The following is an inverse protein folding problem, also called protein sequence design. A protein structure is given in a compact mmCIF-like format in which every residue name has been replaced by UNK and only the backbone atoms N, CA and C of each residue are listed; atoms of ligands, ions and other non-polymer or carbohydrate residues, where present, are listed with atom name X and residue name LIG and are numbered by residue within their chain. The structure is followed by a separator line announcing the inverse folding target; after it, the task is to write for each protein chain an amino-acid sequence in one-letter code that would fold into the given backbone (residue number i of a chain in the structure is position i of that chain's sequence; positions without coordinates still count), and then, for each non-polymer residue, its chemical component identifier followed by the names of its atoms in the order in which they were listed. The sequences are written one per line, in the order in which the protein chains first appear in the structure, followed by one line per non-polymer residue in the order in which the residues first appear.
data_IF_648931652177
#
_entry.id   IF_648931652177
#
_cell.length_a   1.000
_cell.length_b   1.000
_cell.length_c   1.000
_cell.angle_alpha   90.00
_cell.angle_beta   90.00
_cell.angle_gamma   90.00
#
_symmetry.space_group_name_H-M   'P 1'
#
loop_
_entity.id
_entity.type
_entity.pdbx_description
1 polymer ?
#
# COMPACT_ATOMS: atom_id res chain seq x y z
N UNK A 1 -9.32 11.40 1.61
CA UNK A 1 -9.20 12.15 0.75
C UNK A 1 -10.01 12.15 -0.35
N UNK A 2 -10.98 11.30 -1.03
CA UNK A 2 -11.86 10.32 -1.97
C UNK A 2 -13.13 10.85 -1.77
N UNK A 3 -13.41 11.34 -0.26
CA UNK A 3 -14.69 11.67 -0.25
C UNK A 3 -15.14 13.16 -1.51
N UNK A 4 -14.34 14.24 -1.30
CA UNK A 4 -14.79 15.39 -2.47
C UNK A 4 -14.46 14.51 -4.00
N UNK A 5 -13.82 13.59 -3.86
CA UNK A 5 -14.00 13.15 -5.78
C UNK A 5 -15.72 12.68 -5.81
N UNK A 6 -15.92 11.23 -4.99
CA UNK A 6 -17.20 11.13 -5.26
C UNK A 6 -18.76 11.97 -5.19
N UNK A 7 -18.70 12.85 -4.46
CA UNK A 7 -19.66 13.97 -4.75
C UNK A 7 -19.38 14.74 -5.78
N UNK A 8 -18.50 15.45 -6.18
CA UNK A 8 -18.10 15.79 -7.55
C UNK A 8 -18.53 15.41 -8.86
N UNK A 9 -18.54 13.54 -8.86
CA UNK A 9 -18.97 12.89 -9.68
C UNK A 9 -20.06 12.68 -9.58
N UNK A 10 -21.24 12.72 -8.69
CA UNK A 10 -22.59 13.22 -8.14
C UNK A 10 -23.30 12.06 -7.74
N UNK A 11 -22.42 11.50 -7.08
CA UNK A 11 -22.81 10.13 -5.77
C UNK A 11 -23.88 10.62 -4.67
N UNK A 12 -24.27 10.02 -3.86
CA UNK A 12 -24.70 10.58 -2.61
C UNK A 12 -23.46 10.02 -1.51
N UNK A 13 -23.78 10.43 -0.36
CA UNK A 13 -22.83 10.44 0.65
C UNK A 13 -23.10 9.20 1.01
N UNK A 14 -24.51 8.75 1.22
CA UNK A 14 -24.76 7.77 1.84
C UNK A 14 -24.75 6.00 0.92
N UNK A 15 -24.48 6.58 -0.58
CA UNK A 15 -24.13 5.33 -1.31
C UNK A 15 -22.16 5.23 -1.25
N UNK A 16 -21.66 6.11 -1.13
CA UNK A 16 -20.36 5.89 -0.96
C UNK A 16 -20.29 5.53 0.93
N UNK A 17 -21.15 6.13 1.22
CA UNK A 17 -20.90 5.49 2.94
C UNK A 17 -20.78 4.02 2.67
N UNK A 18 -22.27 3.32 2.48
CA UNK A 18 -22.19 1.81 2.41
C UNK A 18 -21.17 1.45 1.69
N UNK A 19 -20.78 1.61 0.70
CA UNK A 19 -19.76 0.87 -0.25
C UNK A 19 -18.46 0.91 0.35
N UNK A 20 -18.25 2.21 0.80
CA UNK A 20 -16.54 2.54 0.95
C UNK A 20 -16.29 1.58 2.92
N UNK A 21 -17.43 1.79 3.27
CA UNK A 21 -17.48 1.00 4.62
C UNK A 21 -17.39 -0.34 4.48
N UNK A 22 -18.65 -0.83 3.63
CA UNK A 22 -18.87 -2.19 3.95
C UNK A 22 -17.74 -2.98 3.08
N UNK A 23 -17.48 -2.53 1.49
CA UNK A 23 -16.68 -3.48 0.89
C UNK A 23 -15.16 -3.11 1.30
N UNK A 24 -14.87 -1.99 1.44
CA UNK A 24 -13.27 -1.54 1.77
C UNK A 24 -12.90 -2.04 2.87
N UNK A 25 -13.66 -2.42 4.32
CA UNK A 25 -13.49 -2.16 5.20
C UNK A 25 -12.87 -4.29 5.04
N UNK A 26 -13.96 -4.51 4.40
CA UNK A 26 -13.97 -6.60 4.06
C UNK A 26 -12.60 -6.68 3.18
N UNK A 27 -12.54 -4.97 1.81
CA UNK A 27 -11.77 -5.63 1.35
C UNK A 27 -10.47 -5.91 2.07
N UNK A 28 -10.09 -4.56 3.14
CA UNK A 28 -8.87 -4.36 3.38
C UNK A 28 -8.48 -5.11 4.60
N UNK A 29 -9.26 -6.11 5.16
CA UNK A 29 -8.66 -7.47 5.77
C UNK A 29 -8.68 -8.75 5.01
N UNK A 30 -9.30 -9.25 3.99
CA UNK A 30 -8.98 -9.51 3.43
C UNK A 30 -7.41 -9.77 2.78
N UNK A 31 -7.23 -8.17 2.12
CA UNK A 31 -5.96 -8.04 1.73
C UNK A 31 -4.76 -8.48 2.56
N UNK A 32 -5.20 -7.56 3.68
CA UNK A 32 -3.90 -8.03 4.62
C UNK A 32 -3.55 -8.79 4.60
N UNK A 33 -4.88 -10.14 5.03
CA UNK A 33 -4.48 -11.87 5.46
C UNK A 33 -3.81 -12.44 3.59
N UNK A 34 -4.28 -12.50 3.06
CA UNK A 34 -3.93 -12.95 1.84
C UNK A 34 -2.65 -12.21 1.16
N UNK A 35 -2.09 -11.00 1.58
CA UNK A 35 -0.89 -10.17 1.56
C UNK A 35 0.06 -10.94 2.34
N UNK A 36 -0.38 -10.81 3.41
CA UNK A 36 0.40 -11.68 4.77
C UNK A 36 1.18 -13.23 4.23
N UNK A 37 -0.55 -13.73 3.88
CA UNK A 37 0.51 -15.35 3.46
C UNK A 37 1.37 -15.44 2.42
N UNK A 38 1.13 -14.30 1.15
CA UNK A 38 1.86 -14.22 -0.36
C UNK A 38 3.08 -14.30 0.28
N UNK A 39 3.54 -12.94 1.11
CA UNK A 39 4.69 -12.84 1.98
C UNK A 39 5.68 -13.85 2.20
N UNK A 40 5.08 -14.81 3.10
CA UNK A 40 5.47 -15.91 3.55
C UNK A 40 6.01 -16.67 2.44
N UNK A 41 5.16 -16.80 1.21
CA UNK A 41 5.61 -17.76 0.25
C UNK A 41 6.86 -17.07 -1.08
N UNK A 42 6.56 -15.79 -1.05
CA UNK A 42 7.36 -15.11 -2.06
C UNK A 42 8.88 -14.45 -1.70
N UNK A 43 8.42 -13.98 -0.31
CA UNK A 43 9.30 -13.16 0.38
C UNK A 43 9.17 -11.72 0.77
N UNK A 44 9.54 -10.91 1.42
CA UNK A 44 9.11 -9.55 1.99
C UNK A 44 9.63 -8.92 0.87
N UNK A 45 10.60 -9.23 0.30
CA UNK A 45 10.83 -8.13 -1.40
C UNK A 45 10.35 -7.97 -2.61
N UNK A 46 9.91 -9.44 -2.33
CA UNK A 46 9.24 -9.69 -4.00
C UNK A 46 7.94 -9.34 -3.77
N UNK A 47 7.12 -9.79 -2.44
CA UNK A 47 5.72 -8.88 -2.14
C UNK A 47 5.73 -7.67 -1.95
N UNK A 48 6.27 -6.38 -1.70
CA UNK A 48 6.55 -5.39 -1.44
C UNK A 48 6.68 -4.78 -3.04
N UNK A 49 7.44 -5.31 -3.43
CA UNK A 49 7.19 -4.60 -5.44
C UNK A 49 5.79 -5.02 -5.87
N UNK A 50 5.36 -6.15 -6.11
CA UNK A 50 4.10 -6.88 -6.26
C UNK A 50 2.88 -6.16 -5.80
N UNK A 51 2.91 -5.57 -4.10
CA UNK A 51 2.22 -5.10 -3.89
C UNK A 51 1.67 -3.47 -4.40
N UNK A 52 2.75 -2.92 -4.57
CA UNK A 52 3.51 -1.70 -4.94
C UNK A 52 2.86 -1.57 -6.24
N UNK A 53 3.49 -2.15 -7.09
CA UNK A 53 2.76 -1.99 -8.34
C UNK A 53 1.27 -2.64 -8.50
N UNK A 54 0.59 -3.21 -7.93
CA UNK A 54 -0.76 -3.63 -7.85
C UNK A 54 -1.67 -2.19 -7.06
N UNK A 55 -0.87 -1.28 -6.12
CA UNK A 55 -1.49 -0.06 -5.45
C UNK A 55 -1.29 0.44 -6.39
N UNK A 56 -0.63 0.96 -7.54
CA UNK A 56 -0.22 1.81 -8.36
C UNK A 56 -0.93 1.47 -9.32
N UNK A 57 -1.50 0.68 -9.77
CA UNK A 57 -2.52 0.26 -11.00
C UNK A 57 -4.06 0.39 -10.18
N UNK A 58 -4.13 -0.16 -8.68
CA UNK A 58 -5.52 0.49 -8.36
C UNK A 58 -6.02 2.12 -8.15
N UNK A 59 -4.66 2.72 -8.18
CA UNK A 59 -4.62 4.05 -8.48
C UNK A 59 -4.75 4.88 -10.08
N UNK A 60 -4.52 4.24 -10.84
CA UNK A 60 -4.96 4.29 -12.24
C UNK A 60 -6.43 3.74 -12.35
N UNK A 61 -6.74 3.15 -11.56
CA UNK A 61 -8.53 2.35 -11.52
C UNK A 61 -9.18 3.73 -11.52
N UNK A 62 -9.06 4.23 -10.72
CA UNK A 62 -9.74 5.75 -10.26
C UNK A 62 -9.14 6.65 -11.42
N UNK A 63 -8.12 6.88 -12.38
CA UNK A 63 -8.22 7.93 -12.98
C UNK A 63 -9.15 7.14 -14.00
N UNK A 64 -9.01 6.08 -14.53
CA UNK A 64 -10.56 5.42 -15.29
C UNK A 64 -11.58 5.69 -14.95
N UNK A 65 -12.24 5.20 -13.47
CA UNK A 65 -13.60 5.49 -13.37
C UNK A 65 -13.59 7.05 -13.21
N UNK A 66 -12.97 8.06 -13.76
CA UNK A 66 -13.12 9.40 -13.53
C UNK A 66 -13.49 9.68 -15.08
N UNK A 67 -13.27 9.08 -15.85
CA UNK A 67 -13.96 9.34 -17.59
C UNK A 67 -15.01 8.49 -17.90
N UNK A 68 -15.74 7.65 -16.54
CA UNK A 68 -16.77 6.85 -16.74
C UNK A 68 -17.72 7.58 -16.39
N UNK A 69 -18.96 7.28 -17.28
CA UNK A 69 -20.48 7.70 -16.28
C UNK A 69 -20.62 6.92 -15.58
N UNK A 70 -21.51 8.07 -14.15
CA UNK A 70 -22.35 7.38 -13.05
C UNK A 70 -22.73 5.84 -13.60
N UNK A 71 -21.90 4.99 -12.31
CA UNK A 71 -22.46 3.53 -11.81
C UNK A 71 -21.58 3.24 -10.66
N UNK A 72 -22.28 2.67 -9.75
CA UNK A 72 -22.16 2.34 -8.34
C UNK A 72 -21.02 1.37 -8.18
N UNK A 73 -21.24 -0.06 -9.55
CA UNK A 73 -21.12 -1.35 -9.42
C UNK A 73 -19.33 -0.92 -9.46
N UNK A 74 -18.90 0.29 -10.81
CA UNK A 74 -17.48 0.59 -11.05
C UNK A 74 -16.52 1.15 -9.59
N UNK A 75 -17.66 2.21 -9.23
CA UNK A 75 -17.11 2.56 -7.97
C UNK A 75 -16.91 1.22 -6.90
N UNK A 76 -17.85 0.71 -6.52
CA UNK A 76 -17.41 -0.28 -5.79
C UNK A 76 -16.17 -1.04 -6.19
N UNK A 77 -15.78 -2.18 -7.60
CA UNK A 77 -15.05 -2.21 -8.10
C UNK A 77 -13.90 -1.79 -7.61
N UNK A 78 -13.29 -0.25 -8.09
CA UNK A 78 -12.56 0.43 -8.04
C UNK A 78 -11.94 0.66 -6.42
N UNK A 79 -12.79 0.46 -5.63
CA UNK A 79 -12.58 1.05 -4.45
C UNK A 79 -12.55 -0.12 -3.47
N UNK A 80 -13.42 -1.37 -3.80
CA UNK A 80 -12.59 -2.39 -3.78
C UNK A 80 -11.16 -3.23 -3.43
N UNK A 81 -10.79 -3.22 -5.03
CA UNK A 81 -9.43 -3.28 -5.76
C UNK A 81 -8.92 -2.34 -4.87
N UNK A 82 -8.84 -1.39 -4.70
CA UNK A 82 -8.21 0.06 -3.55
C UNK A 82 -7.62 -0.89 -2.44
N UNK A 83 -8.98 -0.81 -1.99
CA UNK A 83 -9.02 -0.96 -0.45
C UNK A 83 -8.09 -2.68 -0.02
N UNK A 84 -8.06 -3.78 -0.63
CA UNK A 84 -7.49 -4.84 -0.90
C UNK A 84 -6.08 -4.75 -1.08
N UNK A 85 -5.34 -3.78 -2.20
CA UNK A 85 -4.01 -3.31 -2.21
C UNK A 85 -3.31 -2.51 -1.24
N UNK A 86 -4.44 -1.98 -0.43
CA UNK A 86 -3.94 -1.15 0.65
C UNK A 86 -3.45 -2.27 1.75
N UNK A 87 -4.59 -3.12 1.80
CA UNK A 87 -4.29 -4.11 2.91
C UNK A 87 -3.08 -5.02 2.91
N UNK A 88 -2.48 -5.55 1.34
CA UNK A 88 -1.54 -5.90 1.20
C UNK A 88 -0.02 -5.21 1.31
N UNK A 89 -0.67 -3.98 1.05
CA UNK A 89 0.81 -3.09 1.08
C UNK A 89 1.24 -2.58 2.07
N UNK A 90 -0.05 -2.38 3.31
CA UNK A 90 0.14 -2.19 4.98
C UNK A 90 0.87 -3.72 5.23
N UNK A 91 0.42 -4.87 4.92
CA UNK A 91 0.73 -6.30 5.77
C UNK A 91 2.43 -6.04 5.05
N UNK A 92 2.77 -6.08 3.37
CA UNK A 92 4.38 -6.04 3.64
C UNK A 92 5.00 -5.02 3.85
N UNK A 93 4.61 -3.60 4.26
CA UNK A 93 5.49 -2.66 4.85
C UNK A 93 5.74 -2.95 6.55
N UNK A 94 4.59 -3.34 7.10
CA UNK A 94 5.02 -3.84 8.12
C UNK A 94 5.90 -4.89 8.70
N UNK A 95 5.79 -5.96 7.91
CA UNK A 95 6.53 -7.13 7.78
C UNK A 95 7.77 -6.89 7.59
N UNK A 96 8.26 -5.57 6.45
CA UNK A 96 9.32 -4.90 6.30
C UNK A 96 10.23 -4.59 7.09
N UNK A 97 8.93 -3.45 8.19
CA UNK A 97 9.85 -2.69 9.15
C UNK A 97 9.96 -3.33 10.17
N UNK A 98 9.41 -4.48 10.57
CA UNK A 98 9.61 -5.36 11.39
C UNK A 98 11.00 -6.46 11.21
N UNK A 99 11.48 -6.55 9.97
CA UNK A 99 12.60 -7.15 9.46
C UNK A 99 13.90 -6.47 10.00
N UNK A 100 13.42 -5.33 9.51
CA UNK A 100 14.81 -3.83 10.22
C UNK A 100 14.64 -4.07 11.82
N UNK A 101 13.72 -4.34 12.37
CA UNK A 101 13.85 -3.97 13.76
C UNK A 101 14.42 -4.61 14.49
N UNK A 102 15.60 -4.57 15.15
CA UNK A 102 16.79 -5.12 16.30
C UNK A 102 15.73 -5.74 17.35
N UNK A 103 15.58 -7.00 17.84
CA UNK A 103 14.89 -7.24 18.65
C UNK A 103 15.64 -7.03 20.12
N UNK A 104 15.97 -6.33 20.11
CA UNK A 104 16.55 -5.83 21.82
C UNK A 104 16.16 -4.23 22.03
N UNK A 105 15.86 -3.37 21.15
CA UNK A 105 15.29 -2.17 21.53
C UNK A 105 13.82 -1.64 20.31
N UNK A 106 13.15 -3.06 19.94
CA UNK A 106 12.00 -3.07 18.87
C UNK A 106 10.93 -2.12 18.93
N UNK A 107 10.36 -1.60 20.33
CA UNK A 107 9.34 -0.73 20.66
C UNK A 107 9.59 0.83 20.05
N UNK A 108 10.88 1.52 20.77
CA UNK A 108 11.11 2.73 20.25
C UNK A 108 11.90 2.94 18.63
N UNK A 109 11.97 2.19 18.16
CA UNK A 109 12.55 2.23 16.58
C UNK A 109 11.46 1.73 15.88
N UNK A 110 10.27 0.97 16.28
CA UNK A 110 9.58 0.71 15.30
C UNK A 110 8.01 2.45 15.49
N UNK A 111 8.04 3.30 16.55
CA UNK A 111 7.83 4.07 17.10
C UNK A 111 8.01 5.00 16.73
N UNK A 112 9.60 5.40 16.18
CA UNK A 112 10.16 6.35 14.98
C UNK A 112 9.95 6.33 13.62
N UNK A 113 10.12 5.08 13.22
CA UNK A 113 10.01 4.44 12.46
C UNK A 113 8.35 4.78 11.35
N UNK A 114 7.61 4.82 12.29
CA UNK A 114 6.03 4.69 12.22
C UNK A 114 6.17 6.48 11.62
N UNK A 115 6.37 7.41 13.31
CA UNK A 115 6.15 8.66 13.04
C UNK A 115 6.87 9.13 11.80
N UNK A 116 8.05 8.46 11.20
CA UNK A 116 8.63 9.20 9.91
C UNK A 116 8.11 8.98 8.70
N UNK A 117 7.27 8.10 9.01
CA UNK A 117 6.53 7.19 7.42
C UNK A 117 4.93 8.77 7.65
N UNK A 118 4.74 8.75 8.43
CA UNK A 118 3.49 9.66 8.78
C UNK A 118 3.85 11.65 8.11
N UNK A 119 4.90 11.46 7.66
CA UNK A 119 5.86 13.06 7.76
C UNK A 119 5.04 13.36 6.15
N UNK A 120 5.82 12.04 5.56
CA UNK A 120 5.35 12.52 4.07
C UNK A 120 4.49 12.05 3.28
N UNK A 121 3.48 11.41 3.89
CA UNK A 121 1.81 11.46 3.88
C UNK A 121 1.38 12.35 3.99
N UNK A 122 1.18 12.63 5.23
CA UNK A 122 0.27 14.38 5.61
C UNK A 122 1.20 15.53 4.42
N UNK A 123 2.57 15.85 4.42
CA UNK A 123 2.79 16.70 3.27
C UNK A 123 2.18 16.58 2.20
N UNK A 124 2.39 15.28 1.93
CA UNK A 124 1.68 15.18 -0.39
C UNK A 124 0.46 15.40 0.15
N UNK A 125 -0.46 15.14 1.06
CA UNK A 125 -2.12 14.98 1.62
C UNK A 125 -2.36 16.39 1.54
N UNK A 126 -1.86 17.52 2.04
CA UNK A 126 -2.21 18.70 2.09
C UNK A 126 -2.32 19.53 1.17
N UNK A 127 -1.22 19.48 0.48
CA UNK A 127 -2.16 20.59 -1.20
C UNK A 127 -2.75 19.74 -2.26
N UNK A 128 -3.00 18.67 -1.67
CA UNK A 128 -3.93 17.50 -3.01
C UNK A 128 -5.08 18.15 -3.57
N UNK A 129 -5.82 18.89 -2.51
CA UNK A 129 -7.23 19.44 -2.91
C UNK A 129 -6.69 20.67 -4.08
N UNK A 130 -6.34 21.53 -3.79
CA UNK A 130 -5.71 22.27 -4.73
C UNK A 130 -5.38 22.16 -5.61
N UNK A 131 -4.63 21.00 -5.90
CA UNK A 131 -3.74 20.73 -7.09
C UNK A 131 -5.05 19.70 -8.21
N UNK A 132 -5.92 19.12 -7.51
CA UNK A 132 -6.84 18.37 -7.93
C UNK A 132 -7.58 19.78 -8.45
N UNK A 133 -7.76 20.91 -7.84
CA UNK A 133 -8.71 22.23 -8.51
C UNK A 133 -8.06 22.65 -9.95
N UNK A 134 -6.72 22.54 -9.89
CA UNK A 134 -5.94 23.12 -10.94
C UNK A 134 -5.82 22.30 -12.20
N UNK A 135 -5.62 21.13 -11.84
CA UNK A 135 -4.90 19.84 -12.72
C UNK A 135 -6.48 18.78 -13.21
N UNK A 136 -7.49 19.12 -12.21
CA UNK A 136 -8.74 18.28 -12.58
C UNK A 136 -8.32 16.46 -12.14
N UNK A 137 -9.43 16.06 -11.35
CA UNK A 137 -9.43 14.92 -11.17
C UNK A 137 -8.11 13.80 -12.03
N UNK A 138 -8.56 13.09 -13.36
CA UNK A 138 -7.67 12.78 -14.19
C UNK A 138 -6.18 12.80 -13.92
N UNK A 139 -5.84 14.25 -14.40
CA UNK A 139 -4.53 14.42 -14.12
C UNK A 139 -3.97 14.03 -12.65
N UNK A 140 -4.74 14.40 -11.82
CA UNK A 140 -4.40 13.95 -10.57
C UNK A 140 -3.58 12.40 -10.03
N UNK A 141 -4.51 11.59 -10.35
CA UNK A 141 -4.34 10.45 -10.38
C UNK A 141 -3.28 9.23 -10.92
N UNK A 142 -3.23 10.59 -12.64
CA UNK A 142 -2.10 10.02 -13.21
C UNK A 142 -0.77 10.85 -12.89
N UNK A 143 -0.25 11.52 -11.78
CA UNK A 143 0.61 12.18 -10.96
C UNK A 143 1.08 11.22 -10.30
N UNK A 144 -0.29 11.00 -9.19
CA UNK A 144 0.07 10.21 -7.96
C UNK A 144 0.99 8.78 -8.87
N UNK A 145 0.30 8.15 -10.19
CA UNK A 145 0.66 6.81 -10.44
C UNK A 145 2.53 6.99 -10.70
N UNK A 146 2.54 8.45 -11.59
CA UNK A 146 3.95 8.50 -11.68
C UNK A 146 5.28 9.02 -10.54
N UNK A 147 4.24 9.48 -9.55
CA UNK A 147 5.31 9.69 -8.37
C UNK A 147 5.05 8.22 -7.31
N UNK A 148 4.67 7.68 -7.50
CA UNK A 148 4.33 5.98 -7.03
C UNK A 148 5.47 5.06 -8.33
N UNK A 149 6.47 6.00 -9.10
CA UNK A 149 7.55 4.54 -10.02
C UNK A 149 8.97 4.89 -9.03
N UNK A 150 8.91 6.41 -8.82
CA UNK A 150 10.54 6.07 -7.94
C UNK A 150 10.19 5.28 -6.91
N UNK A 151 9.46 5.50 -5.98
CA UNK A 151 8.68 4.73 -4.77
C UNK A 151 8.99 3.04 -5.19
N UNK A 152 8.67 2.47 -6.14
CA UNK A 152 8.61 1.39 -7.04
C UNK A 152 10.38 0.87 -7.67
N UNK A 153 10.86 2.02 -8.38
CA UNK A 153 12.23 1.49 -8.44
C UNK A 153 13.15 1.64 -7.29
N UNK A 154 13.12 2.30 -6.37
CA UNK A 154 14.23 1.64 -5.09
C UNK A 154 13.64 0.63 -4.47
N UNK A 155 12.87 0.12 -4.28
CA UNK A 155 13.06 -1.18 -3.98
C UNK A 155 13.76 -2.68 -4.53
N UNK A 156 13.67 -2.79 -5.59
CA UNK A 156 15.09 -3.75 -5.91
C UNK A 156 16.46 -3.19 -5.76
N UNK A 157 16.31 -1.87 -5.91
CA UNK A 157 18.01 -1.40 -5.09
C UNK A 157 17.96 -1.64 -3.63
N UNK A 158 17.45 -1.62 -2.61
CA UNK A 158 16.77 -2.07 -1.14
C UNK A 158 17.08 -2.93 -1.29
N UNK A 159 17.09 -4.34 -1.31
CA UNK A 159 17.43 -5.67 -1.81
C UNK A 159 18.71 -5.82 -1.46
N UNK A 160 19.82 -4.68 -1.78
CA UNK A 160 21.32 -4.87 -1.73
C UNK A 160 21.73 -5.20 -0.25
N UNK A 161 20.77 -4.03 0.35
CA UNK A 161 21.21 -3.37 1.41
C UNK A 161 20.77 -3.64 2.90
N UNK A 162 19.61 -4.38 3.15
CA UNK A 162 18.92 -4.45 4.45
C UNK A 162 18.46 -5.82 4.80
N UNK A 163 18.48 -7.03 3.80
CA UNK A 163 18.12 -8.41 4.38
C UNK A 163 19.62 -8.99 4.19
N UNK A 164 19.69 -9.70 5.50
CA UNK A 164 20.64 -11.05 5.39
C UNK A 164 20.11 -11.83 4.44
N UNK A 165 21.14 -12.07 3.73
CA UNK A 165 21.18 -13.11 2.57
C UNK A 165 20.72 -14.13 2.90
N UNK A 166 20.19 -15.12 2.59
CA UNK A 166 19.22 -16.54 2.65
C UNK A 166 20.44 -17.31 3.65
N UNK A 167 21.88 -16.56 3.45
CA UNK A 167 23.02 -17.61 4.24
C UNK A 167 22.85 -17.44 5.67
N UNK A 168 22.29 -16.13 6.47
CA UNK A 168 22.27 -16.65 7.96
C UNK A 168 21.36 -17.32 8.56
N UNK A 169 20.32 -17.45 7.69
CA UNK A 169 19.20 -18.42 8.60
C UNK A 169 19.53 -19.90 8.06
N UNK A 170 20.18 -20.22 7.00
CA UNK A 170 20.72 -21.61 7.00
C UNK A 170 21.98 -21.67 7.89
N UNK A 171 22.97 -21.07 8.21
CA UNK A 171 23.83 -20.89 8.74
C UNK A 171 23.54 -21.24 10.68
N UNK A 172 22.62 -20.74 11.10
CA UNK A 172 21.78 -20.64 12.16
C UNK A 172 21.05 -22.05 12.54
N UNK A 173 20.41 -22.24 11.61
CA UNK A 173 19.69 -23.86 11.44
C UNK A 173 20.97 -24.84 11.53
N UNK A 174 21.96 -24.43 11.21
CA UNK A 174 23.19 -25.44 10.60
C UNK A 174 24.02 -25.63 12.02
N UNK A 175 23.63 -23.99 13.08
CA UNK A 175 24.67 -24.38 13.83
C UNK A 175 23.53 -24.71 15.05
N UNK A 176 22.25 -25.13 15.12
CA UNK A 176 21.56 -25.22 15.36
C UNK A 176 20.77 -26.98 15.91
N UNK A 177 21.74 -27.65 14.85
CA UNK A 177 21.27 -28.94 14.57
C UNK A 177 21.85 -29.40 15.50
N UNK A 178 21.31 -30.88 16.53
CA UNK A 178 21.81 -31.71 17.18
C UNK A 178 23.02 -32.16 16.85
N UNK A 179 24.40 -32.01 17.28
CA UNK A 179 25.56 -32.71 17.15
C UNK A 179 25.48 -33.99 17.19
N UNK A 180 24.95 -35.06 16.27
CA UNK A 180 24.89 -36.09 16.67
C UNK A 180 26.37 -37.22 16.31
#
# INVERSE_FOLDING_TARGET
MTTPFYIKMGYTLAEIGSVVKVAGIWATIVGGLVGGAIIIRIGINKALFVFGVLQAAAVLGFAWLSTTNHSLVNLAIVVSAENFSIGMATAAFVAFMASVTNKRFSATQYALLTSLTSIPSTLVSMPAGYLVEAVGWFNFFVICAVCAIPGLLMIPKIKTFALPSDHEEQEVAKATAPQT
#
